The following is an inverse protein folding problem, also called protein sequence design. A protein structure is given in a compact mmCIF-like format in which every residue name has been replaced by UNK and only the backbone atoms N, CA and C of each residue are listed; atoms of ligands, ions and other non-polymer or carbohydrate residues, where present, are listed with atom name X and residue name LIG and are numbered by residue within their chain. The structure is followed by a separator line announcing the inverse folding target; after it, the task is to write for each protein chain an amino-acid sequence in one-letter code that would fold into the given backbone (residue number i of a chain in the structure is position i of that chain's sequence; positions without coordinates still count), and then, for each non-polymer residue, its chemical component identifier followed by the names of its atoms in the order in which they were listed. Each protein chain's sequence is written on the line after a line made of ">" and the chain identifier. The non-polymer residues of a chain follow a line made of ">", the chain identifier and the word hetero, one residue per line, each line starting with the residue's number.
data_IF_121761682616
#
_entry.id   IF_121761682616
#
_cell.length_a   1.000
_cell.length_b   1.000
_cell.length_c   1.000
_cell.angle_alpha   90.00
_cell.angle_beta   90.00
_cell.angle_gamma   90.00
#
_symmetry.space_group_name_H-M   'P 1'
#
loop_
_entity.id
_entity.type
_entity.pdbx_description
1 polymer ?
#
# COMPACT_ATOMS: atom_id res chain seq x y z
N UNK A 1 6.88 11.22 -7.53
CA UNK A 1 6.30 10.54 -6.71
C UNK A 1 6.54 8.68 -6.76
N UNK A 2 5.89 8.48 -8.23
CA UNK A 2 5.77 7.42 -7.91
C UNK A 2 6.89 6.07 -7.38
N UNK A 3 8.13 7.02 -8.22
CA UNK A 3 9.48 6.17 -8.04
C UNK A 3 9.82 5.94 -6.23
N UNK A 4 9.21 7.11 -5.60
CA UNK A 4 9.37 6.64 -4.01
C UNK A 4 8.43 5.31 -3.23
N UNK A 5 7.46 4.82 -3.96
CA UNK A 5 6.54 4.09 -3.82
C UNK A 5 7.59 2.45 -3.94
N UNK A 6 7.71 2.77 -5.36
CA UNK A 6 8.23 1.56 -6.38
C UNK A 6 9.64 1.30 -5.23
N UNK A 7 10.39 2.54 -4.64
CA UNK A 7 11.69 1.83 -3.59
C UNK A 7 11.11 1.15 -2.76
N UNK A 8 10.08 2.23 -2.07
CA UNK A 8 9.56 1.59 -0.32
C UNK A 8 8.98 -0.31 -0.87
N UNK A 9 8.07 -0.33 -1.82
CA UNK A 9 7.85 -1.67 -1.98
C UNK A 9 9.25 -3.03 -2.43
N UNK A 10 10.18 -2.40 -3.16
CA UNK A 10 11.06 -3.17 -3.15
C UNK A 10 11.79 -3.18 -1.88
N UNK A 11 12.07 -2.39 -1.21
CA UNK A 11 12.45 -1.94 0.61
C UNK A 11 11.76 -3.32 1.18
N UNK A 12 10.29 -3.37 1.36
CA UNK A 12 9.42 -4.01 2.10
C UNK A 12 9.19 -5.40 1.79
N UNK A 13 9.95 -5.79 0.67
CA UNK A 13 9.96 -6.97 -0.08
C UNK A 13 10.59 -7.79 0.90
N UNK A 14 11.61 -7.60 1.18
CA UNK A 14 12.99 -8.40 2.14
C UNK A 14 12.14 -7.21 3.82
N UNK A 15 11.69 -6.98 3.55
CA UNK A 15 12.27 -6.04 5.43
C UNK A 15 10.58 -5.69 5.71
N UNK A 16 10.28 -6.01 7.24
CA UNK A 16 9.46 -5.65 7.89
C UNK A 16 9.51 -4.77 8.94
N UNK A 17 8.36 -3.79 9.04
CA UNK A 17 8.80 -2.81 9.79
C UNK A 17 7.50 -2.37 10.85
N UNK A 18 7.67 -1.89 12.18
CA UNK A 18 6.70 -1.31 12.95
C UNK A 18 6.69 -0.34 13.07
N UNK A 19 6.02 0.81 12.73
CA UNK A 19 6.10 2.54 13.03
C UNK A 19 4.65 3.08 13.51
N UNK A 20 5.20 4.12 14.23
CA UNK A 20 3.83 4.77 14.61
C UNK A 20 3.74 5.53 13.20
N UNK A 21 2.15 5.69 13.04
CA UNK A 21 1.85 6.31 12.20
C UNK A 21 0.10 6.73 12.50
N UNK A 22 0.33 8.52 12.08
CA UNK A 22 -0.62 9.37 12.03
C UNK A 22 -2.18 8.57 11.29
N UNK A 23 -3.06 9.10 11.93
CA UNK A 23 -4.84 8.57 11.45
C UNK A 23 -4.99 10.18 10.70
N UNK A 24 -5.30 10.13 9.09
CA UNK A 24 -5.12 11.20 8.87
C UNK A 24 -6.50 11.43 8.26
N UNK A 25 -7.33 10.33 7.84
CA UNK A 25 -8.57 10.46 7.67
C UNK A 25 -9.37 8.85 8.02
N UNK A 26 -10.77 8.57 8.29
CA UNK A 26 -11.30 7.37 8.48
C UNK A 26 -12.15 7.20 7.56
N UNK A 27 -12.89 5.89 7.75
CA UNK A 27 -13.55 5.22 6.74
C UNK A 27 -14.58 4.41 7.24
N UNK A 28 -15.89 3.69 6.70
CA UNK A 28 -16.73 3.01 7.15
C UNK A 28 -16.05 1.41 7.48
N UNK A 29 -14.77 1.25 6.67
CA UNK A 29 -14.14 -0.51 7.03
C UNK A 29 -12.72 -0.29 7.25
N UNK A 30 -12.40 1.08 7.75
CA UNK A 30 -11.09 1.24 7.88
C UNK A 30 -10.62 2.84 8.25
N UNK A 31 -9.26 3.07 8.02
CA UNK A 31 -8.59 4.28 8.32
C UNK A 31 -7.69 4.42 7.03
N UNK A 32 -7.34 6.10 6.70
CA UNK A 32 -6.05 6.57 5.69
C UNK A 32 -5.23 6.77 7.06
N UNK A 33 -4.02 6.40 7.09
CA UNK A 33 -2.94 6.62 7.80
C UNK A 33 -1.69 7.19 7.13
N UNK A 34 -0.97 8.25 7.44
CA UNK A 34 0.09 8.76 7.09
C UNK A 34 1.42 8.05 8.09
N UNK A 35 2.71 7.77 7.92
CA UNK A 35 3.77 7.51 8.06
C UNK A 35 4.87 8.17 8.37
N UNK A 36 4.90 9.11 9.05
CA UNK A 36 6.01 9.67 8.69
C UNK A 36 7.39 9.03 8.29
N UNK A 37 7.98 8.29 8.51
CA UNK A 37 9.32 7.61 8.34
C UNK A 37 9.61 7.50 7.23
N UNK A 38 9.02 6.78 6.16
CA UNK A 38 8.62 6.57 4.95
C UNK A 38 8.32 7.51 4.25
N UNK A 39 7.34 9.11 4.54
CA UNK A 39 6.50 9.62 4.37
C UNK A 39 5.57 8.85 3.05
N UNK A 40 4.75 8.11 3.55
CA UNK A 40 3.76 7.64 2.43
C UNK A 40 2.31 7.49 3.41
N UNK A 41 1.75 7.88 2.87
CA UNK A 41 0.22 7.26 3.04
C UNK A 41 -0.71 6.18 2.50
N UNK A 42 -1.05 5.06 3.13
CA UNK A 42 -2.17 4.52 2.72
C UNK A 42 -3.00 4.13 3.67
N UNK A 43 -4.12 2.98 2.91
CA UNK A 43 -5.30 2.51 3.62
C UNK A 43 -4.84 1.60 5.00
N UNK A 44 -5.48 1.54 5.97
CA UNK A 44 -5.50 0.19 6.97
C UNK A 44 -7.23 -0.19 7.17
N UNK A 45 -6.82 -1.58 6.60
CA UNK A 45 -8.45 -1.61 6.50
C UNK A 45 -8.52 -2.59 8.33
N UNK A 46 -10.24 -2.74 8.34
CA UNK A 46 -10.16 -3.36 9.63
C UNK A 46 -11.19 -4.39 9.55
N UNK A 47 -11.99 -4.35 8.06
CA UNK A 47 -12.87 -4.89 7.64
C UNK A 47 -12.49 -5.28 6.24
N UNK A 48 -12.90 -6.76 5.89
CA UNK A 48 -12.59 -7.68 4.64
C UNK A 48 -13.95 -6.69 3.69
N UNK A 49 -13.90 -7.13 2.28
CA UNK A 49 -14.84 -7.21 1.44
C UNK A 49 -16.10 -7.26 1.64
N UNK A 50 -16.13 -8.71 2.52
CA UNK A 50 -17.38 -9.51 3.00
C UNK A 50 -17.79 -8.27 4.26
N UNK A 51 -17.32 -7.69 5.04
CA UNK A 51 -17.88 -6.61 5.75
C UNK A 51 -17.14 -7.43 7.52
N UNK A 52 -16.34 -8.77 7.47
CA UNK A 52 -15.94 -9.87 8.51
C UNK A 52 -14.58 -8.47 9.17
N UNK A 53 -15.01 -8.59 10.55
CA UNK A 53 -13.69 -7.92 11.21
C UNK A 53 -12.60 -8.84 11.16
N UNK A 54 -11.26 -7.80 10.73
CA UNK A 54 -10.16 -8.76 10.60
C UNK A 54 -8.99 -7.72 11.61
N UNK A 55 -8.93 -8.66 12.99
CA UNK A 55 -7.87 -7.50 13.39
C UNK A 55 -7.12 -8.55 14.36
N UNK A 56 -6.19 -8.49 15.24
CA UNK A 56 -5.35 -9.10 16.07
C UNK A 56 -6.28 -8.87 17.61
N UNK A 57 -6.75 -10.38 17.91
CA UNK A 57 -7.40 -10.42 19.43
C UNK A 57 -7.02 -9.69 20.50
N UNK A 58 -6.06 -9.05 20.93
CA UNK A 58 -5.10 -8.69 21.66
C UNK A 58 -5.47 -6.98 21.74
N UNK A 59 -5.94 -6.69 20.55
CA UNK A 59 -6.70 -5.19 20.52
C UNK A 59 -7.83 -5.30 21.07
N UNK A 60 -8.82 -6.17 21.54
CA UNK A 60 -9.91 -6.14 21.88
C UNK A 60 -9.91 -6.16 23.12
N UNK A 61 -8.85 -7.18 23.59
CA UNK A 61 -8.57 -7.60 25.19
C UNK A 61 -9.12 -9.00 24.99
N UNK A 62 -9.29 -9.84 23.67
CA UNK A 62 -9.42 -11.35 23.83
C UNK A 62 -8.09 -12.23 23.77
N UNK A 63 -8.68 -13.54 23.69
CA UNK A 63 -6.81 -14.35 23.58
C UNK A 63 -6.42 -13.97 21.98
N UNK A 64 -5.60 -14.79 22.00
CA UNK A 64 -4.84 -14.57 20.75
C UNK A 64 -5.40 -15.98 19.97
N UNK A 65 -6.78 -16.79 20.60
CA UNK A 65 -7.00 -18.20 19.97
C UNK A 65 -8.27 -17.92 19.50
N UNK A 66 -8.84 -16.39 20.11
CA UNK A 66 -9.93 -16.07 19.53
C UNK A 66 -10.08 -15.79 18.18
N UNK A 67 -11.31 -16.26 17.55
CA UNK A 67 -11.81 -15.63 16.04
C UNK A 67 -11.19 -17.30 15.41
N UNK A 68 -11.78 -17.11 13.76
CA UNK A 68 -11.16 -17.50 12.80
C UNK A 68 -9.97 -17.06 12.26
N UNK A 69 -9.51 -18.40 11.42
CA UNK A 69 -8.09 -17.41 10.37
C UNK A 69 -8.40 -16.72 9.46
N UNK A 70 -7.67 -15.64 9.24
CA UNK A 70 -7.23 -14.53 8.50
C UNK A 70 -8.08 -14.79 6.89
N UNK A 71 -8.29 -14.08 6.20
CA UNK A 71 -9.03 -14.18 4.80
C UNK A 71 -7.87 -14.23 4.13
N UNK A 72 -7.51 -13.98 3.09
CA UNK A 72 -6.24 -14.56 2.26
C UNK A 72 -5.53 -12.93 2.21
N UNK A 73 -6.21 -11.79 2.20
CA UNK A 73 -5.76 -10.79 2.33
C UNK A 73 -4.83 -10.22 3.30
N UNK A 74 -5.22 -10.92 4.72
CA UNK A 74 -4.37 -10.28 6.06
C UNK A 74 -3.73 -11.76 6.48
N UNK A 75 -3.78 -13.22 5.47
CA UNK A 75 -3.03 -13.80 5.95
C UNK A 75 -1.70 -13.35 6.02
N UNK A 76 -0.95 -12.52 5.68
CA UNK A 76 0.97 -12.47 5.79
C UNK A 76 0.71 -11.86 7.30
N UNK A 77 -0.49 -11.56 8.46
CA UNK A 77 -0.06 -11.22 9.86
C UNK A 77 0.03 -12.31 10.85
N UNK A 78 0.52 -12.90 11.47
CA UNK A 78 0.86 -13.83 12.19
C UNK A 78 -0.51 -13.94 13.20
N UNK A 79 -1.10 -12.81 13.90
CA UNK A 79 -2.19 -12.44 14.59
C UNK A 79 -3.49 -12.26 14.52
N UNK A 80 -3.46 -12.20 12.92
CA UNK A 80 -4.65 -11.70 12.78
C UNK A 80 -5.51 -12.62 12.69
N UNK A 81 -6.82 -12.43 13.25
CA UNK A 81 -7.87 -13.11 13.40
C UNK A 81 -9.27 -12.76 12.99
N UNK A 82 -10.16 -13.18 12.22
CA UNK A 82 -11.41 -12.97 11.48
C UNK A 82 -12.80 -13.06 13.03
N UNK A 83 -13.10 -12.15 12.52
CA UNK A 83 -14.82 -11.95 13.56
C UNK A 83 -15.86 -11.66 12.64
N UNK A 84 -16.40 -12.68 12.44
CA UNK A 84 -17.84 -12.42 10.86
C UNK A 84 -19.17 -11.65 12.61
N UNK A 85 -18.54 -11.63 13.18
CA UNK A 85 -19.85 -11.19 14.39
C UNK A 85 -19.50 -9.68 14.42
N UNK A 86 -17.91 -9.66 14.33
CA UNK A 86 -17.63 -8.21 14.61
C UNK A 86 -18.44 -7.05 13.08
N UNK A 87 -18.53 -5.78 13.96
CA UNK A 87 -18.63 -4.87 13.18
C UNK A 87 -18.26 -3.83 13.00
N UNK A 88 -17.69 -2.96 11.94
CA UNK A 88 -16.96 -1.73 11.78
C UNK A 88 -18.08 -0.74 11.31
N UNK A 89 -18.10 0.18 12.56
CA UNK A 89 -18.88 1.52 12.19
C UNK A 89 -18.35 2.90 12.11
N UNK A 90 -19.19 3.97 11.19
CA UNK A 90 -18.49 5.24 11.04
C UNK A 90 -19.59 6.18 11.85
N UNK A 91 -18.69 6.83 13.15
CA UNK A 91 -19.71 7.26 13.90
C UNK A 91 -19.12 8.99 13.61
N UNK A 92 -19.83 9.56 13.64
CA UNK A 92 -20.28 11.27 13.19
C UNK A 92 -19.12 12.08 12.05
N UNK A 93 -18.60 11.07 11.15
CA UNK A 93 -17.80 10.97 9.79
C UNK A 93 -16.15 10.83 10.23
N UNK A 94 -16.11 11.47 11.63
CA UNK A 94 -14.36 11.30 12.00
C UNK A 94 -13.95 10.49 13.11
N UNK A 95 -14.75 9.42 13.49
CA UNK A 95 -14.50 8.36 14.20
C UNK A 95 -14.77 6.78 13.67
N UNK A 96 -14.28 6.01 13.82
CA UNK A 96 -14.31 4.39 13.63
C UNK A 96 -14.55 3.85 14.50
N UNK A 97 -15.34 2.91 15.12
CA UNK A 97 -15.53 1.97 16.12
C UNK A 97 -15.95 0.77 15.94
N UNK A 98 -14.81 -0.49 16.32
CA UNK A 98 -14.68 -1.75 15.74
C UNK A 98 -15.45 -1.83 16.95
N UNK A 99 -16.85 -3.09 17.08
CA UNK A 99 -17.11 -3.59 17.87
C UNK A 99 -17.29 -5.33 17.56
N UNK A 100 -17.07 -5.78 18.70
CA UNK A 100 -16.82 -7.51 18.68
C UNK A 100 -17.81 -8.22 19.72
N UNK A 101 -18.94 -8.32 19.33
CA UNK A 101 -19.86 -8.91 20.59
C UNK A 101 -19.01 -9.82 21.51
N UNK A 102 -18.24 -10.41 21.57
CA UNK A 102 -17.28 -11.41 22.44
C UNK A 102 -16.61 -10.75 22.79
N UNK A 103 -16.01 -9.60 22.71
CA UNK A 103 -15.19 -8.65 23.47
C UNK A 103 -15.82 -7.62 24.32
N UNK A 104 -15.05 -7.43 25.48
CA UNK A 104 -15.32 -6.59 26.65
C UNK A 104 -15.07 -5.11 26.21
N UNK A 105 -14.17 -4.74 25.22
CA UNK A 105 -13.41 -3.99 24.85
C UNK A 105 -13.84 -3.31 23.54
N UNK A 106 -14.31 -2.07 23.49
CA UNK A 106 -14.45 -1.21 22.25
C UNK A 106 -13.26 -0.88 21.57
N UNK A 107 -13.20 -1.10 20.40
CA UNK A 107 -11.85 -0.03 20.06
C UNK A 107 -12.38 0.65 18.56
N UNK A 108 -12.16 2.30 19.27
CA UNK A 108 -12.07 3.14 18.38
C UNK A 108 -11.13 4.14 18.12
N UNK A 109 -10.92 4.86 16.76
CA UNK A 109 -10.20 5.40 16.16
C UNK A 109 -10.55 6.62 15.71
N UNK A 110 -9.90 8.03 16.15
CA UNK A 110 -10.21 9.05 15.10
C UNK A 110 -9.18 9.68 14.47
N UNK A 111 -9.50 10.94 13.82
CA UNK A 111 -8.51 11.55 12.96
C UNK A 111 -7.43 12.17 14.08
N UNK A 112 -5.91 12.21 13.41
CA UNK A 112 -5.02 12.76 14.04
C UNK A 112 -4.53 11.55 15.68
N UNK A 113 -5.33 10.49 15.73
CA UNK A 113 -4.77 9.45 16.01
C UNK A 113 -3.58 9.31 16.04
N UNK A 114 -2.50 8.63 16.63
CA UNK A 114 -1.18 7.68 16.80
C UNK A 114 -1.21 6.33 16.95
N UNK A 115 -0.94 5.50 16.25
CA UNK A 115 -0.94 4.11 15.87
C UNK A 115 -0.34 3.11 15.76
N UNK A 116 0.21 2.05 15.79
CA UNK A 116 1.44 1.67 15.17
C UNK A 116 0.54 0.88 14.52
N UNK A 117 1.52 0.78 13.03
CA UNK A 117 1.06 -0.07 11.82
C UNK A 117 2.48 -0.64 11.72
N UNK A 118 2.03 -1.86 10.71
CA UNK A 118 3.18 -2.56 10.39
C UNK A 118 3.18 -3.08 8.86
N UNK A 119 4.02 -2.20 8.76
CA UNK A 119 4.86 -2.31 6.81
C UNK A 119 4.89 -3.47 5.98
N UNK A 120 4.48 -4.08 5.36
CA UNK A 120 5.67 -5.00 4.97
C UNK A 120 4.97 -5.47 3.44
N UNK A 121 5.70 -6.23 2.30
CA UNK A 121 5.08 -6.36 0.70
C UNK A 121 4.43 -7.59 0.79
N UNK A 122 3.65 -7.89 0.86
CA UNK A 122 2.87 -9.05 0.07
C UNK A 122 3.52 -9.53 -1.81
N UNK A 123 3.96 -10.53 -1.80
CA UNK A 123 4.15 -11.24 -3.36
C UNK A 123 3.08 -11.85 -3.97
N UNK A 124 2.56 -11.96 -3.44
CA UNK A 124 1.02 -13.26 -3.61
C UNK A 124 -0.10 -12.33 -4.54
N UNK A 125 0.14 -11.28 -4.75
CA UNK A 125 -0.31 -10.41 -5.90
C UNK A 125 0.13 -10.83 -6.94
N UNK A 126 -0.15 -11.51 -7.98
CA UNK A 126 0.13 -11.98 -9.36
C UNK A 126 -0.11 -10.87 -10.09
N UNK A 127 -0.67 -9.36 -9.95
CA UNK A 127 -1.47 -8.84 -10.99
C UNK A 127 -0.22 -7.48 -11.32
N UNK A 128 0.82 -7.38 -10.15
CA UNK A 128 1.81 -6.39 -10.85
C UNK A 128 3.04 -6.84 -10.38
N UNK A 129 4.04 -6.86 -11.44
CA UNK A 129 5.19 -7.14 -11.12
C UNK A 129 5.94 -6.73 -9.66
N UNK A 130 5.73 -5.49 -9.02
CA UNK A 130 5.68 -5.14 -8.03
C UNK A 130 4.82 -4.81 -6.98
N UNK A 131 4.02 -5.17 -6.22
CA UNK A 131 2.97 -5.26 -5.49
C UNK A 131 3.38 -3.57 -4.23
N UNK A 132 1.95 -2.80 -4.27
CA UNK A 132 2.49 -1.98 -2.97
C UNK A 132 2.53 -2.21 -1.47
N UNK A 133 3.21 -1.17 -1.04
CA UNK A 133 3.28 -1.98 0.34
C UNK A 133 2.06 -1.83 1.31
N UNK A 134 1.49 -2.41 1.67
CA UNK A 134 0.42 -2.51 2.57
C UNK A 134 0.89 -2.27 3.98
N UNK A 135 -0.42 -1.55 4.53
CA UNK A 135 -0.25 -1.25 6.56
C UNK A 135 -1.26 -1.92 7.06
N UNK A 136 -0.72 -1.96 8.34
CA UNK A 136 -1.76 -3.24 9.14
C UNK A 136 -1.59 -2.77 10.06
N UNK A 137 -2.94 -2.58 11.11
CA UNK A 137 -2.95 -2.17 12.77
C UNK A 137 -2.08 -3.51 13.52
N UNK A 138 -1.31 -2.80 14.21
CA UNK A 138 -1.10 -3.87 15.36
C UNK A 138 -0.91 -3.30 16.53
N UNK A 139 -1.14 -2.08 16.88
CA UNK A 139 -1.01 -1.69 18.46
C UNK A 139 -1.99 -0.23 17.81
N UNK A 140 -3.13 -0.11 18.91
CA UNK A 140 -4.17 1.25 18.46
C UNK A 140 -3.80 2.26 19.41
N UNK A 141 -2.76 2.92 20.00
CA UNK A 141 -1.97 3.88 20.45
C UNK A 141 -1.97 3.75 21.76
N UNK A 142 -1.27 5.19 22.57
CA UNK A 142 -1.86 4.48 23.77
C UNK A 142 -2.96 5.09 24.67
N UNK A 143 -3.60 4.09 24.37
CA UNK A 143 -4.71 3.45 24.88
C UNK A 143 -4.26 2.69 25.97
N UNK A 144 -3.47 2.64 27.86
CA UNK A 144 -2.88 2.24 28.32
C UNK A 144 -3.32 1.00 28.37
N UNK A 145 -3.32 -0.21 27.88
CA UNK A 145 -3.31 -1.59 27.78
C UNK A 145 -2.58 -2.00 28.73
N UNK A 146 -2.46 -2.53 30.31
CA UNK A 146 -1.19 -2.70 30.75
C UNK A 146 -0.90 -3.90 30.08
N UNK A 147 0.52 -3.96 29.86
CA UNK A 147 1.30 -4.78 29.36
C UNK A 147 1.87 -5.92 30.08
N UNK A 148 1.31 -7.15 30.22
CA UNK A 148 2.31 -7.73 31.10
C UNK A 148 3.74 -8.28 29.64
N UNK A 149 5.03 -8.02 30.23
CA UNK A 149 5.89 -7.56 29.73
C UNK A 149 6.26 -9.11 29.10
N UNK A 150 5.84 -8.70 27.83
CA UNK A 150 6.92 -10.13 26.64
C UNK A 150 7.77 -9.50 25.75
N UNK A 151 8.99 -8.92 26.39
CA UNK A 151 10.40 -8.36 25.92
C UNK A 151 10.67 -9.49 24.74
N UNK A 152 10.20 -9.43 23.62
CA UNK A 152 10.52 -10.26 22.40
C UNK A 152 11.61 -9.40 21.55
N UNK A 153 13.03 -9.30 21.21
CA UNK A 153 14.15 -8.64 21.08
C UNK A 153 13.81 -9.02 19.63
N UNK A 154 13.34 -7.43 18.55
CA UNK A 154 13.43 -8.07 17.17
C UNK A 154 14.71 -8.24 16.87
N UNK A 155 15.29 -9.81 16.12
CA UNK A 155 15.92 -9.86 15.52
C UNK A 155 16.85 -9.13 14.39
N UNK A 156 17.65 -8.40 15.12
CA UNK A 156 18.49 -7.39 13.77
C UNK A 156 19.71 -8.47 14.23
N UNK A 157 20.15 -9.24 12.82
CA UNK A 157 21.30 -9.90 12.84
C UNK A 157 22.55 -9.80 13.69
N UNK A 158 22.58 -10.10 14.38
CA UNK A 158 24.12 -9.96 14.88
C UNK A 158 25.18 -10.75 15.15
N UNK A 159 25.88 -10.46 13.95
CA UNK A 159 26.76 -10.79 14.34
C UNK A 159 27.72 -11.57 15.55
N UNK A 160 27.61 -12.48 15.31
CA UNK A 160 28.40 -13.57 16.92
C UNK A 160 30.01 -13.44 16.38
N UNK A 161 30.33 -12.13 17.62
CA UNK A 161 31.41 -12.21 17.99
C UNK A 161 31.99 -13.36 19.54
N UNK A 162 32.63 -14.42 19.23
CA UNK A 162 32.86 -15.29 19.90
C UNK A 162 34.25 -15.11 20.72
N UNK A 163 33.99 -14.19 22.00
CA UNK A 163 34.93 -13.96 23.02
C UNK A 163 34.64 -15.06 24.37
N UNK A 164 35.42 -16.07 24.12
CA UNK A 164 36.07 -17.24 25.15
C UNK A 164 36.47 -16.45 26.25
N UNK A 165 35.50 -16.32 27.60
CA UNK A 165 35.85 -15.50 28.88
C UNK A 165 35.84 -16.77 29.59
N UNK A 166 37.28 -17.02 29.93
CA UNK A 166 37.33 -18.15 31.14
C UNK A 166 37.60 -17.69 32.43
N UNK A 167 36.45 -18.39 33.09
CA UNK A 167 36.01 -17.92 34.36
C UNK A 167 37.73 -18.40 34.96
N UNK A 168 38.43 -17.20 35.92
CA UNK A 168 38.99 -17.37 37.12
C UNK A 168 38.32 -16.42 38.45
N UNK A 169 38.23 -16.93 39.29
CA UNK A 169 37.74 -17.15 40.59
C UNK A 169 38.85 -16.07 41.03
N UNK A 170 38.28 -14.61 41.16
CA UNK A 170 39.19 -13.59 42.38
C UNK A 170 38.61 -12.67 42.87
N UNK A 171 38.97 -12.44 44.33
CA UNK A 171 37.87 -11.91 45.88
C UNK A 171 37.78 -10.81 45.67
N UNK A 172 36.45 -10.38 46.44
CA UNK A 172 35.32 -9.43 46.01
C UNK A 172 36.39 -7.54 46.24
N UNK A 173 36.93 -7.56 45.01
CA UNK A 173 37.65 -6.26 45.27
C UNK A 173 36.12 -4.77 45.10
N UNK A 174 35.81 -3.94 46.48
CA UNK A 174 35.22 -2.89 45.76
C UNK A 174 35.69 -1.60 45.62
N UNK A 175 35.42 -2.09 43.74
CA UNK A 175 35.91 -0.51 43.15
C UNK A 175 34.81 0.48 43.23
N UNK A 176 35.13 1.65 43.57
CA UNK A 176 34.00 3.09 43.70
C UNK A 176 34.79 3.40 42.31
N UNK A 177 33.34 3.30 41.25
CA UNK A 177 33.57 3.54 39.83
C UNK A 177 33.43 5.07 40.32
N UNK A 178 34.38 5.40 39.71
CA UNK A 178 34.22 7.27 39.34
C UNK A 178 33.30 7.08 37.97
N UNK A 179 32.54 7.86 37.63
CA UNK A 179 31.59 8.20 36.57
C UNK A 179 32.93 8.77 35.71
N UNK A 180 33.18 8.06 34.35
CA UNK A 180 33.68 8.34 33.53
C UNK A 180 32.89 9.23 32.80
N UNK A 181 33.75 10.63 32.79
CA UNK A 181 32.74 11.62 31.37
C UNK A 181 32.32 10.96 30.03
N UNK A 182 31.50 11.45 29.45
CA UNK A 182 31.23 11.03 27.88
C UNK A 182 31.81 11.32 27.30
N UNK A 183 32.64 12.19 26.97
CA UNK A 183 33.84 12.34 26.55
C UNK A 183 35.36 11.82 26.50
N UNK A 184 35.10 11.09 27.52
CA UNK A 184 36.20 9.59 27.56
C UNK A 184 35.92 8.67 26.65
N UNK A 185 34.70 8.33 26.93
CA UNK A 185 34.12 7.22 26.12
C UNK A 185 34.22 7.54 24.64
N UNK A 186 33.80 8.82 23.66
CA UNK A 186 33.56 9.41 23.03
C UNK A 186 35.34 9.13 22.21
N UNK A 187 36.14 9.90 22.97
CA UNK A 187 37.94 9.50 22.75
C UNK A 187 38.13 8.30 22.49
N UNK A 188 37.75 7.35 22.83
CA UNK A 188 37.71 6.34 22.83
C UNK A 188 37.13 4.95 21.87
N UNK A 189 36.46 5.74 21.09
CA UNK A 189 36.02 5.47 19.73
C UNK A 189 36.74 5.07 18.12
N UNK A 190 37.31 4.75 17.98
CA UNK A 190 38.31 4.37 16.97
C UNK A 190 37.12 3.70 15.34
N UNK A 191 36.77 4.57 14.63
CA UNK A 191 36.17 4.56 13.94
C UNK A 191 37.15 4.14 12.90
N UNK A 192 37.60 2.64 12.38
CA UNK A 192 38.06 2.23 11.23
C UNK A 192 37.34 2.16 10.48
N UNK A 193 38.00 3.35 9.54
CA UNK A 193 37.17 3.66 7.91
C UNK A 193 37.52 2.20 7.30
N UNK A 194 36.05 1.26 7.09
CA UNK A 194 35.73 -0.05 6.51
C UNK A 194 36.24 0.18 4.49
N UNK A 195 36.19 1.62 4.09
CA UNK A 195 36.50 1.86 2.72
C UNK A 195 37.83 1.83 2.60
N UNK A 196 39.34 1.34 3.33
CA UNK A 196 40.47 1.35 2.86
C UNK A 196 40.76 0.61 1.59
N UNK A 197 40.13 -0.59 1.41
CA UNK A 197 40.34 -1.31 0.20
C UNK A 197 38.89 -1.21 -0.79
N UNK A 198 38.42 -0.37 -0.64
CA UNK A 198 37.29 -0.48 -2.18
C UNK A 198 37.89 0.29 -3.33
N UNK A 199 38.35 0.05 -3.49
CA UNK A 199 38.48 0.54 -5.22
C UNK A 199 37.08 1.34 -5.90
N UNK A 200 36.84 2.82 -5.63
CA UNK A 200 36.02 3.17 -6.24
C UNK A 200 36.33 3.16 -7.51
N UNK A 201 35.36 2.55 -7.97
CA UNK A 201 34.90 1.94 -9.78
C UNK A 201 35.42 3.10 -10.39
N UNK A 202 36.78 3.61 -10.68
CA UNK A 202 37.03 4.52 -11.62
C UNK A 202 36.36 4.09 -12.69
N UNK A 203 35.37 5.07 -13.02
CA UNK A 203 34.68 4.95 -14.25
C UNK A 203 35.10 5.05 -15.46
N UNK A 204 35.27 4.41 -15.98
CA UNK A 204 35.37 4.09 -17.77
C UNK A 204 33.86 4.12 -18.08
N UNK A 205 34.16 5.77 -18.99
CA UNK A 205 32.97 6.31 -19.19
C UNK A 205 32.58 5.00 -20.82
N UNK A 206 32.53 4.19 -21.10
CA UNK A 206 32.02 3.27 -22.07
C UNK A 206 30.74 4.34 -22.50
N UNK A 207 31.09 5.29 -23.76
CA UNK A 207 29.93 6.11 -24.49
C UNK A 207 29.22 4.90 -25.01
N UNK A 208 28.39 4.58 -25.20
CA UNK A 208 27.34 3.53 -25.71
C UNK A 208 26.68 4.79 -26.91
N UNK A 209 27.17 4.57 -28.05
CA UNK A 209 26.55 4.86 -29.19
C UNK A 209 24.98 4.30 -29.68
N UNK A 210 24.61 4.54 -28.26
CA UNK A 210 22.60 4.31 -29.14
C UNK A 210 22.33 4.68 -30.33
N UNK A 211 22.51 4.24 -31.69
CA UNK A 211 21.74 4.54 -32.56
C UNK A 211 20.31 4.72 -32.44
N UNK A 212 19.47 5.61 -31.82
CA UNK A 212 18.53 5.70 -32.21
C UNK A 212 17.64 6.24 -33.34
N UNK A 213 16.87 5.22 -33.66
CA UNK A 213 16.38 4.60 -34.80
C UNK A 213 14.78 5.55 -34.96
N UNK A 214 14.86 6.69 -34.63
CA UNK A 214 13.80 7.74 -34.90
C UNK A 214 12.77 7.28 -36.63
N UNK A 215 11.99 6.32 -35.74
CA UNK A 215 11.28 6.22 -37.31
C UNK A 215 10.04 7.68 -37.11
N UNK A 216 10.55 8.18 -38.55
CA UNK A 216 10.00 9.40 -38.93
C UNK A 216 8.52 8.91 -39.49
N UNK A 217 7.06 8.71 -38.73
CA UNK A 217 6.11 8.58 -39.52
C UNK A 217 5.86 9.75 -40.01
N UNK A 218 6.18 9.77 -41.95
CA UNK A 218 5.85 10.52 -42.68
C UNK A 218 3.70 10.61 -42.64
N UNK A 219 3.18 11.02 -41.66
CA UNK A 219 1.88 10.98 -41.76
C UNK A 219 1.24 12.72 -41.21
N UNK A 220 0.71 13.50 -41.79
CA UNK A 220 -0.08 14.56 -40.98
C UNK A 220 -1.22 14.37 -40.03
N UNK A 221 -0.42 14.67 -38.45
CA UNK A 221 -1.95 14.11 -37.62
C UNK A 221 -2.71 15.20 -37.89
N UNK A 222 -3.88 14.64 -38.62
CA UNK A 222 -4.79 15.72 -38.40
C UNK A 222 -5.78 15.85 -36.72
N UNK A 223 -5.40 16.66 -35.43
CA UNK A 223 -6.09 16.92 -34.38
C UNK A 223 -7.63 17.73 -35.06
N UNK A 224 -8.19 16.79 -35.50
CA UNK A 224 -9.59 17.65 -35.59
C UNK A 224 -10.76 17.82 -34.32
N UNK A 225 -10.90 19.43 -33.96
CA UNK A 225 -12.17 19.98 -33.21
C UNK A 225 -12.01 19.35 -31.56
N UNK A 226 -11.22 20.09 -31.48
CA UNK A 226 -12.10 20.74 -29.73
C UNK A 226 -12.36 22.31 -30.06
N UNK A 227 -13.72 22.16 -30.81
CA UNK A 227 -14.64 23.58 -30.90
C UNK A 227 -14.88 23.67 -29.00
N UNK A 228 -14.22 24.81 -28.66
CA UNK A 228 -15.43 24.83 -27.05
C UNK A 228 -16.91 26.38 -27.83
N UNK A 229 -17.49 25.54 -27.80
CA UNK A 229 -18.86 26.36 -27.98
C UNK A 229 -19.68 26.43 -26.42
N UNK A 230 -19.20 27.84 -26.00
CA UNK A 230 -20.22 29.04 -25.20
C UNK A 230 -21.44 28.98 -25.97
N UNK A 231 -22.51 28.07 -24.92
CA UNK A 231 -23.65 28.14 -25.51
C UNK A 231 -24.43 28.90 -24.76
N UNK A 232 -24.76 29.66 -25.20
CA UNK A 232 -25.95 30.93 -24.80
C UNK A 232 -27.57 30.30 -24.98
N UNK A 233 -28.26 30.01 -23.93
CA UNK A 233 -29.74 29.91 -23.74
C UNK A 233 -30.84 30.47 -24.61
N UNK A 234 -31.30 30.40 -25.70
CA UNK A 234 -32.52 30.72 -25.75
C UNK A 234 -33.22 30.20 -27.04
N UNK A 235 -34.16 29.47 -26.92
CA UNK A 235 -35.33 29.07 -27.85
C UNK A 235 -35.05 28.09 -28.98
N UNK A 236 -35.55 26.95 -29.14
CA UNK A 236 -36.20 25.98 -30.12
C UNK A 236 -36.97 25.12 -29.73
N UNK A 237 -37.99 25.04 -30.06
CA UNK A 237 -39.01 23.51 -29.66
C UNK A 237 -39.01 22.64 -30.75
N UNK A 238 -38.00 21.15 -30.43
CA UNK A 238 -38.69 20.16 -31.19
C UNK A 238 -38.78 18.82 -30.70
N UNK A 239 -40.28 18.08 -31.10
CA UNK A 239 -41.18 17.11 -30.45
C UNK A 239 -40.44 15.96 -31.21
N UNK A 240 -39.02 14.84 -31.08
CA UNK A 240 -39.94 13.50 -30.76
C UNK A 240 -38.52 12.64 -30.49
N UNK A 241 -39.15 11.97 -29.31
CA UNK A 241 -38.10 10.40 -28.98
C UNK A 241 -37.24 10.33 -29.93
N UNK A 242 -35.98 9.85 -29.55
CA UNK A 242 -35.54 8.02 -29.24
C UNK A 242 -34.50 8.19 -27.80
N UNK A 243 -34.38 7.94 -27.12
CA UNK A 243 -33.53 7.41 -25.92
C UNK A 243 -32.09 7.67 -25.62
N UNK A 244 -32.33 8.23 -24.57
CA UNK A 244 -30.82 8.00 -23.36
C UNK A 244 -29.58 7.62 -23.87
N UNK A 245 -29.00 8.86 -24.72
CA UNK A 245 -27.44 8.56 -24.34
C UNK A 245 -26.95 9.25 -23.03
N UNK A 246 -27.43 8.47 -21.79
CA UNK A 246 -26.76 9.27 -20.53
C UNK A 246 -25.33 9.18 -20.65
N UNK A 247 -24.87 10.03 -20.32
CA UNK A 247 -23.07 10.12 -20.90
C UNK A 247 -22.28 9.00 -19.98
N UNK A 248 -21.47 8.50 -20.49
CA UNK A 248 -20.58 7.19 -19.93
C UNK A 248 -20.30 7.87 -18.88
N UNK A 249 -19.62 8.82 -18.31
CA UNK A 249 -19.34 9.45 -17.74
C UNK A 249 -20.28 9.57 -15.95
N UNK A 250 -21.23 9.51 -16.44
CA UNK A 250 -22.42 9.52 -15.31
C UNK A 250 -22.64 8.35 -14.32
N UNK A 251 -22.48 6.89 -15.46
CA UNK A 251 -22.73 5.85 -15.00
C UNK A 251 -21.51 5.42 -14.02
N UNK A 252 -20.48 5.80 -14.58
CA UNK A 252 -19.25 5.20 -13.86
C UNK A 252 -19.09 5.71 -12.01
N UNK A 253 -19.77 6.45 -12.03
CA UNK A 253 -19.93 7.75 -10.54
C UNK A 253 -20.93 6.60 -9.57
N UNK A 254 -21.63 5.90 -10.20
CA UNK A 254 -22.40 5.45 -9.33
C UNK A 254 -22.32 3.52 -8.86
N UNK A 255 -21.35 3.35 -9.29
CA UNK A 255 -20.32 2.44 -8.34
C UNK A 255 -21.61 1.14 -8.92
N UNK A 256 -22.14 0.82 -10.08
CA UNK A 256 -23.53 -0.31 -10.43
C UNK A 256 -22.57 -1.44 -11.11
N UNK A 257 -22.42 -2.40 -10.35
CA UNK A 257 -21.29 -3.60 -11.03
C UNK A 257 -21.82 -3.88 -12.43
N UNK A 258 -23.02 -3.77 -12.68
CA UNK A 258 -24.04 -3.95 -14.03
C UNK A 258 -23.42 -3.05 -14.78
N UNK A 259 -23.15 -1.97 -14.65
CA UNK A 259 -22.59 -0.68 -15.93
C UNK A 259 -21.04 -1.29 -16.12
N UNK A 260 -20.02 -2.36 -15.67
CA UNK A 260 -19.11 -2.12 -15.83
C UNK A 260 -19.10 -3.61 -17.32
N UNK A 261 -19.82 -4.52 -16.71
CA UNK A 261 -19.96 -5.65 -18.06
C UNK A 261 -21.09 -5.13 -18.83
N UNK A 262 -21.72 -4.61 -19.21
CA UNK A 262 -22.14 -3.38 -20.24
C UNK A 262 -21.27 -2.77 -20.92
N UNK A 263 -20.09 -1.80 -20.19
CA UNK A 263 -19.06 -1.29 -21.17
C UNK A 263 -17.97 -2.23 -21.53
N UNK A 264 -17.82 -3.31 -20.66
CA UNK A 264 -17.48 -4.53 -21.44
C UNK A 264 -17.46 -5.25 -22.43
N UNK A 265 -19.35 -5.48 -22.67
CA UNK A 265 -19.89 -6.06 -23.65
C UNK A 265 -20.05 -5.23 -24.97
N UNK A 266 -20.03 -4.15 -24.32
CA UNK A 266 -20.06 -2.92 -25.80
C UNK A 266 -18.96 -2.96 -26.71
N UNK A 267 -17.77 -1.97 -25.73
CA UNK A 267 -16.08 -2.36 -26.19
C UNK A 267 -16.05 -3.62 -27.00
N UNK A 268 -16.20 -4.96 -26.29
CA UNK A 268 -15.99 -6.29 -27.46
C UNK A 268 -16.99 -6.34 -28.45
N UNK A 269 -17.93 -6.09 -28.28
CA UNK A 269 -19.18 -5.89 -29.84
C UNK A 269 -18.48 -4.88 -30.74
N UNK A 270 -17.96 -3.74 -30.16
CA UNK A 270 -17.32 -2.43 -31.44
C UNK A 270 -16.30 -3.27 -31.94
N UNK A 271 -15.43 -3.42 -31.31
CA UNK A 271 -13.91 -4.14 -31.41
C UNK A 271 -13.94 -5.46 -32.71
N UNK A 272 -15.80 -6.10 -33.02
CA UNK A 272 -15.75 -7.00 -33.72
C UNK A 272 -16.24 -6.64 -35.01
N UNK A 273 -17.14 -5.10 -34.95
CA UNK A 273 -17.68 -4.49 -35.78
C UNK A 273 -16.80 -4.23 -36.62
N UNK A 274 -15.39 -3.63 -36.13
CA UNK A 274 -14.57 -2.66 -36.49
C UNK A 274 -13.76 -4.11 -37.45
N UNK A 275 -13.42 -5.01 -37.02
CA UNK A 275 -12.53 -6.32 -37.68
C UNK A 275 -13.36 -6.77 -38.47
N UNK A 276 -14.78 -7.01 -38.71
CA UNK A 276 -15.79 -7.26 -39.24
C UNK A 276 -15.68 -6.26 -40.83
N UNK A 277 -15.80 -4.92 -40.34
CA UNK A 277 -15.63 -4.11 -41.53
C UNK A 277 -13.88 -4.37 -42.64
N UNK A 278 -13.02 -4.20 -41.60
CA UNK A 278 -11.72 -4.51 -41.67
C UNK A 278 -11.46 -5.27 -42.95
N UNK A 279 -12.15 -6.88 -42.72
CA UNK A 279 -12.20 -7.96 -43.39
C UNK A 279 -12.96 -7.55 -44.93
N UNK A 280 -14.41 -7.55 -44.68
CA UNK A 280 -14.95 -7.15 -46.05
C UNK A 280 -14.19 -5.65 -46.95
N UNK A 281 -13.86 -4.71 -46.24
CA UNK A 281 -13.16 -3.52 -47.30
C UNK A 281 -11.90 -4.57 -47.79
N UNK A 282 -11.33 -5.01 -46.99
CA UNK A 282 -10.10 -5.87 -47.67
C UNK A 282 -10.79 -7.00 -49.12
N UNK A 283 -11.93 -7.63 -48.83
CA UNK A 283 -12.65 -8.39 -49.95
C UNK A 283 -12.92 -7.25 -51.08
N UNK A 284 -13.50 -6.29 -51.09
CA UNK A 284 -13.77 -4.94 -51.91
C UNK A 284 -12.64 -4.86 -52.65
N UNK A 285 -11.27 -4.33 -52.02
CA UNK A 285 -10.23 -3.96 -52.48
C UNK A 285 -9.72 -5.47 -53.66
N UNK A 286 -9.90 -6.50 -53.26
CA UNK A 286 -9.01 -7.82 -53.93
C UNK A 286 -9.89 -7.78 -55.06
N UNK A 287 -11.45 -7.79 -55.38
CA UNK A 287 -12.28 -7.75 -56.07
C UNK A 287 -11.97 -6.76 -57.62
N UNK A 288 -12.10 -5.62 -57.04
CA UNK A 288 -11.23 -4.85 -57.94
C UNK A 288 -10.18 -4.25 -58.28
N UNK A 289 -9.25 -5.73 -58.36
CA UNK A 289 -7.91 -6.04 -59.14
C UNK A 289 -7.96 -7.10 -59.70
N UNK A 290 -8.66 -7.95 -60.13
CA UNK A 290 -9.32 -8.74 -60.72
C UNK A 290 -10.04 -7.50 -62.71
#
# INVERSE_FOLDING_TARGET
>A
MECQRLFLSLYFRDNKDITDAVVTDVKQNGMIVYVPKYDMKGPVFLADKGGNVQIDPSLVGLPLTSGLPPSSGFASLEHCRMFPEGTCTLIDEDKVEVTIPSSPSKLSFQRLDVIKVHLSCALDSVVARVPPPKLHLTSAGNKYIPRQDQHRPTEKGVVKISASIRKTDSPLVKSTVEPLSIYSILASISINSMLQDTDIRSHHKQTFKSKRRVQKLKGRIYMNGYKDEILNPKDETFDHNDYHTTSITNQAIVGDYNASRQIEREATARMQRIAAERRNAKRSKAMKRK
#
